data_IF_381706627831
#
_entry.id   IF_381706627831
#
_cell.length_a   1.000
_cell.length_b   1.000
_cell.length_c   1.000
_cell.angle_alpha   90.00
_cell.angle_beta   90.00
_cell.angle_gamma   90.00
#
_symmetry.space_group_name_H-M   'P 1'
#
loop_
_entity.id
_entity.type
_entity.pdbx_description
1 polymer ?
#
# COMPACT_ATOMS: atom_id res chain seq x y z
N UNK A 1 -15.48 -12.46 -12.61
CA UNK A 1 -13.82 -12.15 -12.70
C UNK A 1 -13.19 -12.33 -11.27
N UNK A 2 -13.14 -12.90 -10.04
CA UNK A 2 -12.33 -12.68 -8.90
C UNK A 2 -10.83 -12.88 -9.20
N UNK A 3 -10.16 -11.49 -9.18
CA UNK A 3 -8.49 -11.48 -9.15
C UNK A 3 -8.49 -11.96 -7.72
N UNK A 4 -8.25 -13.24 -7.64
CA UNK A 4 -6.44 -13.66 -6.54
C UNK A 4 -5.82 -12.53 -6.75
N UNK A 5 -5.22 -11.70 -5.61
CA UNK A 5 -4.31 -11.26 -5.46
C UNK A 5 -2.49 -11.78 -5.45
N UNK A 6 -2.11 -11.90 -6.42
CA UNK A 6 -0.79 -12.54 -6.50
C UNK A 6 0.77 -12.03 -6.30
N UNK A 7 0.11 -11.90 -4.67
CA UNK A 7 1.06 -11.21 -4.04
C UNK A 7 1.59 -9.94 -4.25
N UNK A 8 0.81 -9.13 -4.59
CA UNK A 8 0.88 -7.80 -5.08
C UNK A 8 0.92 -7.12 -3.01
N UNK A 9 1.38 -6.37 -3.14
CA UNK A 9 1.74 -5.54 -2.01
C UNK A 9 0.40 -4.53 -2.35
N UNK A 10 -0.40 -4.37 -0.87
CA UNK A 10 -1.12 -3.38 -0.97
C UNK A 10 -1.15 -1.88 -1.10
N UNK A 11 -0.14 -1.57 -1.42
CA UNK A 11 0.05 -0.49 -2.20
C UNK A 11 0.03 -0.32 -3.67
N UNK A 12 -0.07 -1.45 -4.68
CA UNK A 12 -0.39 -1.85 -5.41
C UNK A 12 -1.60 -1.51 -5.90
N UNK A 13 -2.36 -2.17 -5.47
CA UNK A 13 -3.80 -2.34 -5.63
C UNK A 13 -4.21 -0.78 -4.96
N UNK A 14 -4.07 -0.12 -4.46
CA UNK A 14 -4.44 1.19 -3.82
C UNK A 14 -4.04 1.97 -4.85
N UNK A 15 -2.93 2.03 -5.46
CA UNK A 15 -2.53 2.68 -6.77
C UNK A 15 -3.25 2.38 -7.86
N UNK A 16 -3.53 1.48 -7.92
CA UNK A 16 -4.70 1.04 -9.21
C UNK A 16 -6.15 1.60 -8.81
N UNK A 17 -6.21 1.74 -7.66
CA UNK A 17 -8.13 1.95 -7.82
C UNK A 17 -7.60 3.36 -7.53
N UNK A 18 -6.83 3.99 -7.77
CA UNK A 18 -6.26 5.79 -7.73
C UNK A 18 -5.81 6.45 -7.11
N UNK A 19 -5.46 5.97 -6.14
CA UNK A 19 -4.69 6.75 -4.86
C UNK A 19 -3.31 6.78 -5.20
N UNK A 20 -2.66 8.07 -5.03
CA UNK A 20 -1.46 8.28 -5.78
C UNK A 20 0.03 8.13 -4.49
N UNK A 21 1.12 7.49 -5.35
CA UNK A 21 2.11 6.86 -4.37
C UNK A 21 2.52 8.00 -3.33
N UNK A 22 2.64 7.57 -2.06
CA UNK A 22 3.39 8.96 -0.90
C UNK A 22 4.50 8.72 -0.72
N UNK A 23 4.94 8.09 0.53
CA UNK A 23 6.41 7.34 0.88
C UNK A 23 6.56 5.80 0.59
N UNK A 24 6.90 5.47 -0.24
CA UNK A 24 7.49 4.24 -0.40
C UNK A 24 7.62 3.34 0.71
N UNK A 25 6.98 2.41 0.06
CA UNK A 25 7.59 1.02 0.92
C UNK A 25 8.92 1.11 1.37
N UNK A 26 9.47 0.56 2.71
CA UNK A 26 9.91 0.52 3.63
C UNK A 26 10.46 -0.53 4.98
N UNK A 27 11.47 -1.06 4.86
CA UNK A 27 11.74 -2.41 6.18
C UNK A 27 11.40 -1.67 7.33
N UNK A 28 11.40 -1.56 8.59
CA UNK A 28 10.95 -1.11 9.62
C UNK A 28 11.57 -1.74 11.19
N UNK A 29 12.00 -3.19 10.59
CA UNK A 29 12.76 -4.36 11.47
C UNK A 29 11.16 -5.40 12.00
N UNK A 30 11.67 -6.27 12.61
CA UNK A 30 10.55 -7.49 12.93
C UNK A 30 9.78 -7.72 11.81
N UNK A 31 9.78 -8.01 10.45
CA UNK A 31 8.92 -8.46 9.73
C UNK A 31 7.79 -7.44 9.21
N UNK A 32 7.99 -6.43 9.54
CA UNK A 32 7.57 -4.92 9.16
C UNK A 32 7.76 -3.93 7.96
N UNK A 33 6.70 -3.66 7.02
CA UNK A 33 6.83 -3.14 6.11
C UNK A 33 5.81 -1.87 6.06
N UNK A 34 6.36 -0.39 5.67
CA UNK A 34 5.18 0.34 5.90
C UNK A 34 5.25 1.43 4.25
N UNK A 35 4.63 1.87 4.47
CA UNK A 35 4.14 2.85 3.32
C UNK A 35 2.75 4.03 3.65
N UNK A 36 3.09 5.18 2.66
CA UNK A 36 1.78 5.95 2.53
C UNK A 36 1.34 6.25 1.45
N UNK A 37 0.14 6.13 1.21
CA UNK A 37 -0.80 6.84 -0.47
C UNK A 37 -1.53 7.78 0.05
N UNK A 38 -1.90 8.96 -1.15
CA UNK A 38 -2.75 9.47 -0.96
C UNK A 38 -4.28 8.99 -1.99
N UNK A 39 -5.68 9.09 -0.86
CA UNK A 39 -6.29 8.94 -1.54
C UNK A 39 -6.86 10.13 -2.55
N UNK A 40 -8.10 9.90 -3.23
CA UNK A 40 -9.02 10.49 -4.07
C UNK A 40 -9.50 11.73 -3.56
N UNK A 41 -9.45 11.88 -2.43
CA UNK A 41 -10.21 12.98 -1.48
C UNK A 41 -9.03 13.59 -1.05
N UNK A 42 -7.99 13.35 -0.96
CA UNK A 42 -6.64 13.79 -0.69
C UNK A 42 -6.18 13.55 1.11
N UNK A 43 -6.81 12.42 1.33
CA UNK A 43 -6.12 12.26 3.05
C UNK A 43 -5.27 11.53 2.61
N UNK A 44 -4.20 11.11 3.68
CA UNK A 44 -2.88 10.94 3.71
C UNK A 44 -3.29 9.27 4.10
N UNK A 45 -3.16 8.19 4.02
CA UNK A 45 -3.45 7.05 4.38
C UNK A 45 -2.24 6.12 4.74
N UNK A 46 -1.49 5.47 6.28
CA UNK A 46 -0.28 4.28 6.52
C UNK A 46 -1.21 3.11 5.91
N UNK A 47 0.09 2.34 4.92
CA UNK A 47 -0.01 0.96 5.55
C UNK A 47 1.12 0.54 5.86
N UNK A 48 0.53 -0.64 6.49
CA UNK A 48 0.98 -1.83 7.41
C UNK A 48 1.30 -2.93 6.97
N UNK A 49 2.26 -3.60 6.36
CA UNK A 49 1.80 -4.90 6.36
C UNK A 49 2.94 -5.78 7.47
N UNK A 50 2.52 -6.57 7.86
CA UNK A 50 3.48 -7.70 8.54
C UNK A 50 3.17 -9.06 8.11
N UNK A 51 4.59 -9.86 8.23
CA UNK A 51 4.20 -11.58 7.89
C UNK A 51 2.98 -11.90 8.44
#
# INVERSE_FOLDING_TARGET
MLLEPLGESPSTVLVAAGATPGQPVRDVGGGKLIATVTDADGDVLGLLQSS
#
